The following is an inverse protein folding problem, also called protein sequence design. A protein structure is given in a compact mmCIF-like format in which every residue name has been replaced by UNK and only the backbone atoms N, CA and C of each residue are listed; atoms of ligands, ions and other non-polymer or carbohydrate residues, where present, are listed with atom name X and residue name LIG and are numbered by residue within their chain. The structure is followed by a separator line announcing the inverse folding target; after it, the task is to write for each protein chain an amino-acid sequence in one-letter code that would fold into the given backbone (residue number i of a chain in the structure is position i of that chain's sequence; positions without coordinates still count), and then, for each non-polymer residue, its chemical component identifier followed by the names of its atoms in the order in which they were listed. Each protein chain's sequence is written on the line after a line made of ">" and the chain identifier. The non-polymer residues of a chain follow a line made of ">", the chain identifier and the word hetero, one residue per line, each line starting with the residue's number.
data_IF_246156815792
#
_entry.id   IF_246156815792
#
_cell.length_a   1.000
_cell.length_b   1.000
_cell.length_c   1.000
_cell.angle_alpha   90.00
_cell.angle_beta   90.00
_cell.angle_gamma   90.00
#
_symmetry.space_group_name_H-M   'P 1'
#
loop_
_entity.id
_entity.type
_entity.pdbx_description
1 polymer ?
#
# COMPACT_ATOMS: atom_id res chain seq x y z
N UNK A 1 19.61 -1.26 11.12
CA UNK A 1 18.13 -1.31 11.42
C UNK A 1 17.98 -0.04 12.17
N UNK A 2 16.93 0.42 11.49
CA UNK A 2 16.19 2.34 11.31
C UNK A 2 15.52 1.84 12.84
N UNK A 3 15.81 3.06 13.44
CA UNK A 3 15.19 3.11 15.07
C UNK A 3 14.39 4.33 15.46
N UNK A 4 13.12 4.32 16.01
CA UNK A 4 12.93 5.84 16.22
C UNK A 4 13.26 6.44 17.10
N UNK A 5 13.33 7.84 16.84
CA UNK A 5 13.49 9.16 17.31
C UNK A 5 13.27 8.84 18.87
N UNK A 6 12.51 8.25 19.13
CA UNK A 6 11.57 8.00 20.39
C UNK A 6 10.98 6.79 20.72
N UNK A 7 10.77 6.24 21.92
CA UNK A 7 9.95 4.76 21.88
C UNK A 7 8.50 4.89 21.41
N UNK A 8 8.26 4.23 20.93
CA UNK A 8 6.89 4.28 20.57
C UNK A 8 6.10 3.23 21.78
N UNK A 9 5.08 3.45 22.69
CA UNK A 9 4.37 3.20 23.16
C UNK A 9 2.98 3.27 22.57
N UNK A 10 2.99 1.63 22.75
CA UNK A 10 1.33 0.99 22.59
C UNK A 10 1.37 0.03 23.90
N UNK A 11 -0.39 0.66 24.00
CA UNK A 11 -0.90 -0.72 25.06
C UNK A 11 0.07 -0.40 26.36
N UNK A 12 0.59 0.75 26.82
CA UNK A 12 1.28 0.71 27.77
C UNK A 12 2.73 -0.13 27.95
N UNK A 13 3.34 -0.33 26.84
CA UNK A 13 4.63 -1.76 25.80
C UNK A 13 5.12 -0.82 25.17
N UNK A 14 6.51 -0.81 25.46
CA UNK A 14 7.12 -0.02 24.54
C UNK A 14 7.38 -1.40 22.93
N UNK A 15 7.42 -0.57 21.76
CA UNK A 15 7.53 -1.59 20.94
C UNK A 15 9.14 -1.79 20.32
N UNK A 16 9.29 -2.97 20.27
CA UNK A 16 10.51 -3.27 19.58
C UNK A 16 11.45 -2.31 18.54
N UNK A 17 12.31 -2.51 17.92
CA UNK A 17 12.86 -1.82 16.77
C UNK A 17 11.88 -2.01 15.34
N UNK A 18 11.75 -2.80 15.14
CA UNK A 18 10.81 -3.53 14.16
C UNK A 18 9.54 -3.41 14.26
N UNK A 19 8.72 -3.62 15.79
CA UNK A 19 7.31 -3.21 15.50
C UNK A 19 7.17 -1.92 15.37
N UNK A 20 7.96 -1.15 15.78
CA UNK A 20 8.10 0.77 15.37
C UNK A 20 8.21 0.98 14.23
N UNK A 21 9.26 -0.13 13.59
CA UNK A 21 8.78 0.19 11.87
C UNK A 21 8.04 -0.01 11.03
N UNK A 22 7.08 -0.65 11.80
CA UNK A 22 6.03 -1.57 10.87
C UNK A 22 5.04 -0.56 11.53
N UNK A 23 4.70 -0.17 13.01
CA UNK A 23 3.44 0.71 13.35
C UNK A 23 3.90 2.74 12.20
N UNK A 24 5.15 3.02 12.55
CA UNK A 24 4.87 4.11 11.49
C UNK A 24 4.89 3.67 10.16
N UNK A 25 5.27 2.81 9.32
CA UNK A 25 5.12 2.43 7.85
C UNK A 25 3.42 2.41 8.00
N UNK A 26 2.84 1.63 8.60
CA UNK A 26 1.07 1.41 8.63
C UNK A 26 0.55 2.50 8.65
N UNK A 27 0.72 3.46 9.94
CA UNK A 27 0.13 4.42 10.12
C UNK A 27 0.47 5.64 8.66
N UNK A 28 1.73 6.24 8.45
CA UNK A 28 1.64 6.76 7.12
C UNK A 28 1.07 6.23 5.93
N UNK A 29 1.23 4.87 5.83
CA UNK A 29 0.39 4.38 4.76
C UNK A 29 -0.99 4.50 4.87
N UNK A 30 -1.55 4.75 6.33
CA UNK A 30 -3.53 5.04 5.99
C UNK A 30 -3.41 6.63 5.78
N UNK A 31 -1.99 7.45 6.54
CA UNK A 31 -2.53 8.64 5.79
C UNK A 31 -2.64 9.42 4.37
N UNK A 32 -2.00 8.26 3.99
CA UNK A 32 -1.65 8.30 2.05
C UNK A 32 -3.24 7.81 1.69
N UNK A 33 -3.98 6.78 2.13
CA UNK A 33 -4.98 6.55 1.18
C UNK A 33 -6.53 6.60 2.33
N UNK A 34 -5.94 7.64 2.92
CA UNK A 34 -7.46 8.27 3.92
C UNK A 34 -7.86 7.35 4.53
N UNK A 35 -7.35 5.98 4.95
CA UNK A 35 -7.88 4.76 5.77
C UNK A 35 -8.50 3.86 4.92
N UNK A 36 -8.21 4.18 4.01
CA UNK A 36 -9.12 3.30 3.17
C UNK A 36 -8.30 2.06 2.32
N UNK A 37 -7.80 0.88 3.63
CA UNK A 37 -6.90 0.27 2.56
C UNK A 37 -7.83 -1.16 3.90
N UNK A 38 -7.61 -2.29 3.23
CA UNK A 38 -7.70 -3.65 3.88
C UNK A 38 -6.36 -4.21 4.41
N UNK A 39 -6.89 -4.54 5.78
CA UNK A 39 -5.80 -4.38 7.07
C UNK A 39 -4.54 -5.88 6.82
N UNK A 40 -5.39 -6.68 6.01
CA UNK A 40 -4.63 -8.43 5.99
C UNK A 40 -3.78 -7.91 4.68
N UNK A 41 -4.15 -6.91 3.89
CA UNK A 41 -3.16 -6.57 2.64
C UNK A 41 -2.22 -5.67 2.98
N UNK A 42 -2.18 -4.68 3.57
CA UNK A 42 -1.43 -4.17 4.49
C UNK A 42 -0.52 -4.41 4.80
N UNK A 43 -0.94 -5.66 5.94
CA UNK A 43 0.35 -6.27 7.03
C UNK A 43 0.84 -7.29 5.84
N UNK A 44 0.84 -7.98 4.87
CA UNK A 44 1.19 -8.44 4.10
C UNK A 44 2.23 -7.48 3.11
N UNK A 45 1.97 -6.61 2.98
CA UNK A 45 3.09 -5.09 1.99
C UNK A 45 3.72 -4.68 3.55
N UNK A 46 3.31 -4.72 4.43
CA UNK A 46 4.63 -4.57 5.30
C UNK A 46 5.63 -5.26 5.55
N UNK A 47 5.19 -6.66 5.71
CA UNK A 47 6.13 -7.61 6.36
C UNK A 47 7.16 -8.05 4.99
N UNK A 48 6.57 -7.91 4.29
CA UNK A 48 7.94 -7.75 2.32
C UNK A 48 8.43 -6.80 2.02
N UNK A 49 7.83 -5.21 2.38
CA UNK A 49 8.98 -3.86 2.29
C UNK A 49 10.23 -4.22 3.29
N UNK A 50 9.54 -4.52 5.19
CA UNK A 50 10.63 -4.76 6.15
C UNK A 50 11.65 -5.68 5.71
N UNK A 51 11.66 -6.79 5.19
CA UNK A 51 12.96 -7.20 4.99
C UNK A 51 13.92 -6.35 3.98
N UNK A 52 13.08 -5.77 2.87
CA UNK A 52 14.34 -4.98 2.19
C UNK A 52 14.02 -3.08 2.26
N UNK A 53 13.80 -2.85 3.60
CA UNK A 53 13.68 -1.47 4.02
C UNK A 53 13.85 -1.29 5.11
N UNK A 54 14.25 -2.25 5.83
CA UNK A 54 14.39 -1.85 7.31
C UNK A 54 15.66 -1.44 7.75
N UNK A 55 16.51 -0.57 6.77
CA UNK A 55 17.22 0.27 7.56
C UNK A 55 16.71 2.03 7.00
N UNK A 56 15.77 1.85 6.47
CA UNK A 56 15.48 2.92 5.56
C UNK A 56 14.12 3.72 6.63
N UNK A 57 14.08 4.92 6.55
CA UNK A 57 12.80 5.47 7.26
C UNK A 57 11.82 4.91 6.79
N UNK A 58 10.48 4.65 7.75
CA UNK A 58 9.48 3.84 6.67
C UNK A 58 8.32 4.54 6.60
N UNK A 59 8.40 6.10 6.60
CA UNK A 59 7.82 7.01 6.17
C UNK A 59 8.04 7.13 4.74
N UNK A 60 8.90 7.29 4.23
CA UNK A 60 9.92 7.36 3.25
C UNK A 60 9.45 6.18 2.49
N UNK A 61 9.33 5.08 2.91
CA UNK A 61 9.18 3.73 2.10
C UNK A 61 7.72 3.80 2.06
N UNK A 62 6.51 4.31 2.49
CA UNK A 62 5.40 4.16 2.51
C UNK A 62 5.12 5.68 1.17
N UNK A 63 5.43 6.39 1.45
CA UNK A 63 5.61 7.01 0.22
C UNK A 63 5.59 6.79 -1.40
N UNK A 64 6.92 5.90 -1.04
CA UNK A 64 7.75 4.91 -2.41
C UNK A 64 6.32 3.84 -2.89
N UNK A 65 5.94 3.08 -1.94
CA UNK A 65 5.08 2.22 -2.13
C UNK A 65 3.78 2.47 -2.44
N UNK A 66 3.09 3.35 -1.66
CA UNK A 66 2.05 4.74 -2.43
C UNK A 66 2.10 5.35 -3.89
N UNK A 67 3.37 5.87 -4.00
CA UNK A 67 3.50 6.73 -5.53
C UNK A 67 3.81 5.47 -6.40
N UNK A 68 4.24 4.19 -5.83
CA UNK A 68 4.41 2.89 -7.15
C UNK A 68 2.88 2.27 -7.54
N UNK A 69 1.80 2.22 -6.42
CA UNK A 69 0.76 2.04 -6.52
C UNK A 69 -0.23 2.82 -6.96
N UNK A 70 -0.04 3.94 -6.76
CA UNK A 70 -0.80 5.18 -7.57
C UNK A 70 -0.69 5.46 -8.49
N UNK A 71 0.64 5.00 -9.64
CA UNK A 71 0.95 5.38 -10.99
C UNK A 71 -0.23 4.95 -11.65
N UNK A 72 -0.65 5.83 -12.19
CA UNK A 72 -1.14 4.72 -13.67
C UNK A 72 -0.12 5.56 -15.07
N UNK A 73 -0.09 4.58 -15.66
CA UNK A 73 0.43 4.14 -16.94
C UNK A 73 -0.31 5.09 -18.22
N UNK A 74 0.68 6.00 -18.59
CA UNK A 74 -0.50 6.63 -19.64
C UNK A 74 -0.80 5.81 -21.08
N UNK A 75 -1.91 5.73 -21.33
CA UNK A 75 -1.81 4.72 -22.58
C UNK A 75 -2.25 3.49 -22.17
N UNK A 76 -2.31 2.73 -21.29
CA UNK A 76 -2.86 1.50 -20.88
C UNK A 76 -4.71 1.95 -20.10
N UNK A 77 -4.85 2.52 -20.96
CA UNK A 77 -6.38 2.40 -20.77
C UNK A 77 -7.43 1.18 -21.08
N UNK A 78 -8.01 0.53 -19.67
CA UNK A 78 -8.33 -0.90 -20.19
C UNK A 78 -9.63 -0.63 -21.08
N UNK A 79 -8.69 -2.19 -21.98
CA UNK A 79 -9.94 -2.30 -23.41
C UNK A 79 -11.41 -2.07 -22.85
N UNK A 80 -12.27 -1.53 -23.33
CA UNK A 80 -13.80 -1.05 -23.22
C UNK A 80 -14.20 -2.75 -23.12
N UNK A 81 -15.36 -3.39 -22.45
CA UNK A 81 -15.05 -4.20 -22.58
C UNK A 81 -15.94 -4.71 -23.70
N UNK A 82 -15.85 -5.61 -24.65
CA UNK A 82 -16.03 -5.65 -25.96
C UNK A 82 -18.02 -5.79 -25.59
N UNK A 83 -18.78 -5.05 -25.95
CA UNK A 83 -19.79 -4.94 -26.28
C UNK A 83 -20.34 -5.32 -27.89
N UNK A 84 -20.79 -6.84 -28.16
CA UNK A 84 -20.78 -7.33 -29.39
C UNK A 84 -21.84 -6.59 -29.95
N UNK A 85 -21.96 -6.48 -31.73
CA UNK A 85 -23.04 -5.37 -31.47
C UNK A 85 -24.29 -6.13 -31.94
N UNK A 86 -25.15 -5.54 -31.96
CA UNK A 86 -27.08 -5.84 -31.11
C UNK A 86 -26.89 -7.00 -32.58
N UNK A 87 -26.97 -8.09 -32.27
CA UNK A 87 -28.18 -9.20 -33.43
C UNK A 87 -28.73 -8.43 -34.50
N UNK A 88 -28.02 -8.77 -35.43
CA UNK A 88 -29.09 -8.45 -36.80
C UNK A 88 -30.49 -9.42 -36.80
N UNK A 89 -31.42 -8.94 -36.34
CA UNK A 89 -32.83 -9.38 -36.39
C UNK A 89 -33.11 -9.79 -37.94
N UNK A 90 -33.50 -10.85 -38.16
CA UNK A 90 -33.85 -11.52 -39.47
C UNK A 90 -32.86 -11.76 -40.49
N UNK A 91 -32.48 -12.82 -41.15
CA UNK A 91 -32.34 -13.08 -42.47
C UNK A 91 -33.20 -14.08 -42.70
N UNK A 92 -33.73 -14.21 -44.07
CA UNK A 92 -35.37 -15.34 -44.13
C UNK A 92 -34.66 -16.51 -44.10
#
# INVERSE_FOLDING_TARGET
>A
MWKPAQPIIVAGTALTDQEAWWYEFKDAFHELFAGEIDEEWLDGLTATLYQVHMDHDPRDAAAVAYATLTYEVPGNEPEEPFTPPPGRPGLP
#
